data_IF_683346631908
#
_entry.id   IF_683346631908
#
_cell.length_a   1.000
_cell.length_b   1.000
_cell.length_c   1.000
_cell.angle_alpha   90.00
_cell.angle_beta   90.00
_cell.angle_gamma   90.00
#
_symmetry.space_group_name_H-M   'P 1'
#
loop_
_entity.id
_entity.type
_entity.pdbx_description
1 polymer ?
#
# COMPACT_ATOMS: atom_id res chain seq x y z
N UNK A 1 68.49 -33.57 8.48
CA UNK A 1 68.02 -32.97 7.28
C UNK A 1 67.10 -33.93 6.86
N UNK A 2 66.00 -33.62 6.91
CA UNK A 2 64.61 -33.98 6.27
C UNK A 2 63.55 -33.03 5.70
N UNK A 3 63.58 -32.66 4.38
CA UNK A 3 63.07 -31.85 3.71
C UNK A 3 62.03 -32.35 2.60
N UNK A 4 59.96 -31.97 3.32
CA UNK A 4 59.28 -32.57 2.65
C UNK A 4 58.97 -32.92 1.08
N UNK A 5 58.50 -33.94 0.52
CA UNK A 5 57.73 -34.34 -0.18
C UNK A 5 56.74 -32.77 -0.79
N UNK A 6 57.26 -32.27 -1.76
CA UNK A 6 56.00 -31.07 -2.44
C UNK A 6 54.62 -31.61 -3.48
N UNK A 7 54.27 -32.13 -2.83
CA UNK A 7 53.10 -32.51 -3.49
C UNK A 7 52.38 -31.31 -4.54
N UNK A 8 52.72 -30.99 -6.05
CA UNK A 8 52.12 -30.12 -6.91
C UNK A 8 50.64 -30.61 -6.67
N UNK A 9 49.81 -29.69 -6.54
CA UNK A 9 48.39 -29.51 -7.03
C UNK A 9 48.43 -29.37 -8.31
N UNK A 10 47.79 -30.43 -9.18
CA UNK A 10 47.73 -30.51 -10.71
C UNK A 10 46.62 -30.58 -11.10
N UNK A 11 45.62 -29.48 -11.56
CA UNK A 11 44.20 -29.09 -11.94
C UNK A 11 44.34 -30.27 -13.26
N UNK A 12 43.30 -30.94 -13.34
CA UNK A 12 42.84 -31.72 -14.26
C UNK A 12 42.10 -30.92 -15.45
N UNK A 13 42.29 -30.84 -16.78
CA UNK A 13 41.47 -30.51 -17.48
C UNK A 13 40.30 -30.58 -17.54
N UNK A 14 39.82 -31.70 -17.03
CA UNK A 14 37.85 -32.32 -16.47
C UNK A 14 37.66 -31.64 -15.68
N UNK A 15 38.33 -31.57 -14.78
CA UNK A 15 37.80 -30.93 -13.23
C UNK A 15 37.66 -29.25 -13.21
N UNK A 16 38.60 -28.73 -14.69
CA UNK A 16 38.82 -27.60 -14.84
C UNK A 16 36.83 -27.15 -15.58
N UNK A 17 36.61 -27.74 -16.04
CA UNK A 17 35.43 -28.35 -17.53
C UNK A 17 34.47 -28.41 -16.65
N UNK A 18 34.41 -29.58 -15.38
CA UNK A 18 33.40 -29.33 -14.28
C UNK A 18 33.06 -28.05 -13.36
N UNK A 19 34.38 -27.36 -13.02
CA UNK A 19 34.30 -26.39 -12.07
C UNK A 19 33.33 -25.22 -12.93
N UNK A 20 33.94 -24.84 -14.21
CA UNK A 20 33.71 -24.20 -14.76
C UNK A 20 31.88 -24.39 -15.32
N UNK A 21 31.81 -25.10 -15.45
CA UNK A 21 30.08 -25.92 -15.90
C UNK A 21 29.16 -25.11 -14.40
N UNK A 22 29.55 -25.78 -13.40
CA UNK A 22 28.82 -25.33 -11.97
C UNK A 22 28.55 -24.08 -12.10
N UNK A 23 30.04 -23.64 -12.23
CA UNK A 23 30.02 -21.94 -11.49
C UNK A 23 29.09 -21.04 -12.33
N UNK A 24 28.89 -21.16 -14.10
CA UNK A 24 28.01 -20.48 -15.21
C UNK A 24 26.68 -20.61 -14.67
N UNK A 25 26.25 -21.46 -13.75
CA UNK A 25 25.14 -23.06 -13.74
C UNK A 25 24.89 -21.64 -12.44
N UNK A 26 25.22 -21.76 -11.75
CA UNK A 26 25.12 -20.62 -10.22
C UNK A 26 24.99 -19.26 -10.66
N UNK A 27 25.25 -18.37 -11.63
CA UNK A 27 25.38 -17.05 -11.88
C UNK A 27 24.13 -16.59 -12.60
N UNK A 28 23.93 -17.96 -13.54
CA UNK A 28 22.85 -17.45 -14.58
C UNK A 28 21.51 -17.74 -13.90
N UNK A 29 21.30 -18.57 -12.45
CA UNK A 29 20.24 -18.50 -11.68
C UNK A 29 19.91 -17.49 -11.29
N UNK A 30 20.66 -16.23 -10.85
CA UNK A 30 20.25 -15.34 -10.54
C UNK A 30 19.93 -14.05 -11.23
N UNK A 31 20.02 -14.37 -12.37
CA UNK A 31 20.05 -13.17 -14.01
C UNK A 31 18.38 -13.49 -14.50
N UNK A 32 17.99 -14.66 -14.42
CA UNK A 32 16.58 -15.39 -14.74
C UNK A 32 15.74 -15.69 -13.51
N UNK A 33 16.18 -16.03 -12.60
CA UNK A 33 15.20 -16.22 -11.02
C UNK A 33 14.17 -15.21 -11.24
N UNK A 34 13.24 -15.51 -10.26
CA UNK A 34 12.06 -14.47 -9.96
C UNK A 34 12.97 -13.78 -8.68
N UNK A 35 13.23 -12.65 -8.57
CA UNK A 35 13.43 -11.59 -7.37
C UNK A 35 12.46 -11.71 -6.46
N UNK A 36 13.00 -11.48 -5.26
CA UNK A 36 11.98 -11.76 -4.62
C UNK A 36 11.35 -10.33 -4.19
N UNK A 37 10.39 -10.40 -4.66
CA UNK A 37 9.76 -8.91 -4.26
C UNK A 37 9.38 -9.05 -2.63
N UNK A 38 10.22 -8.31 -1.99
CA UNK A 38 9.96 -7.09 -0.85
C UNK A 38 8.69 -6.99 -0.78
N UNK A 39 7.38 -7.13 -0.20
CA UNK A 39 6.24 -6.17 -0.38
C UNK A 39 6.84 -4.78 0.69
N UNK A 40 6.74 -3.63 0.30
CA UNK A 40 6.80 -2.71 0.91
C UNK A 40 6.21 -2.71 2.00
N UNK A 41 6.91 -2.63 2.95
CA UNK A 41 5.79 -2.22 4.28
C UNK A 41 5.37 -1.00 4.75
N UNK A 42 4.05 -1.16 4.69
CA UNK A 42 3.75 -0.25 5.04
C UNK A 42 3.52 0.26 6.42
N UNK A 43 3.68 1.66 6.68
CA UNK A 43 3.79 2.06 7.74
C UNK A 43 2.23 2.00 8.74
N UNK A 44 1.83 1.83 10.01
CA UNK A 44 1.12 1.58 10.69
C UNK A 44 -0.52 2.63 9.87
N UNK A 45 -1.51 1.91 9.44
CA UNK A 45 -2.91 2.81 9.04
C UNK A 45 -3.25 3.57 10.02
N UNK A 46 -3.00 4.36 10.49
CA UNK A 46 -3.50 5.43 11.75
C UNK A 46 -3.56 6.63 11.10
N UNK A 47 -5.01 7.24 11.07
CA UNK A 47 -5.37 8.74 10.77
C UNK A 47 -6.03 9.01 11.73
N UNK A 48 -6.04 10.44 11.92
CA UNK A 48 -7.01 11.52 12.26
C UNK A 48 -7.70 11.96 11.45
N UNK A 49 -9.25 11.99 11.36
CA UNK A 49 -10.12 12.57 9.87
C UNK A 49 -11.08 13.67 10.69
N UNK A 50 -11.24 14.87 10.17
CA UNK A 50 -12.61 15.52 10.44
C UNK A 50 -13.93 15.70 9.25
N UNK A 51 -14.75 15.39 9.40
CA UNK A 51 -15.61 15.43 8.03
C UNK A 51 -16.03 17.07 8.52
N UNK A 52 -15.52 18.44 7.70
CA UNK A 52 -15.94 19.37 7.93
C UNK A 52 -17.79 19.99 7.84
N UNK A 53 -18.37 18.97 7.08
CA UNK A 53 -20.07 18.99 7.04
C UNK A 53 -20.54 19.03 8.57
N UNK A 54 -20.47 17.70 9.34
CA UNK A 54 -20.87 17.26 10.21
C UNK A 54 -20.53 17.21 11.74
N UNK A 55 -19.20 17.77 10.96
CA UNK A 55 -18.53 18.50 12.26
C UNK A 55 -18.11 16.74 13.00
N UNK A 56 -17.94 15.77 12.69
CA UNK A 56 -17.39 14.34 13.01
C UNK A 56 -16.04 14.20 13.04
N UNK A 57 -15.26 13.97 14.28
CA UNK A 57 -13.79 13.54 14.56
C UNK A 57 -13.67 12.22 14.77
N UNK A 58 -13.04 11.53 14.06
CA UNK A 58 -12.08 10.44 14.01
C UNK A 58 -11.04 10.03 13.90
N UNK A 59 -10.60 9.61 15.31
CA UNK A 59 -8.89 9.01 15.17
C UNK A 59 -9.02 7.64 15.37
N UNK A 60 -8.45 6.76 14.22
CA UNK A 60 -8.31 5.64 13.71
C UNK A 60 -7.02 4.92 13.70
N UNK A 61 -7.13 3.65 13.87
CA UNK A 61 -6.02 2.66 13.44
C UNK A 61 -6.76 1.37 12.75
N UNK A 62 -6.99 1.78 11.48
CA UNK A 62 -7.38 1.04 10.64
C UNK A 62 -6.16 -0.29 10.26
N UNK A 63 -5.31 -0.44 10.24
CA UNK A 63 -4.47 -1.69 9.93
C UNK A 63 -3.21 -0.89 11.38
N UNK A 64 -2.93 -2.32 11.73
CA UNK A 64 -1.85 -2.47 12.55
C UNK A 64 -0.44 -2.33 12.11
N UNK A 65 -0.12 -2.74 12.79
CA UNK A 65 2.15 -2.57 11.97
C UNK A 65 2.36 -3.77 11.67
N UNK A 66 1.61 -4.97 11.89
CA UNK A 66 1.79 -6.84 11.02
C UNK A 66 1.11 -6.60 10.33
N UNK A 67 0.70 -5.41 9.67
CA UNK A 67 -0.25 -5.27 8.20
C UNK A 67 -1.88 -5.88 8.18
N UNK A 68 -2.12 -6.32 9.44
CA UNK A 68 -4.17 -6.72 9.65
C UNK A 68 -4.76 -5.51 9.97
N UNK A 69 -5.58 -5.90 8.78
CA UNK A 69 -7.02 -4.78 8.96
C UNK A 69 -8.13 -4.59 10.27
N UNK A 70 -8.53 -4.11 10.77
CA UNK A 70 -9.59 -3.66 11.53
C UNK A 70 -10.81 -3.58 10.62
N UNK A 71 -11.76 -4.35 10.66
CA UNK A 71 -13.00 -4.22 9.93
C UNK A 71 -14.14 -3.38 10.55
N UNK A 72 -13.92 -3.39 12.14
CA UNK A 72 -15.03 -2.03 12.75
C UNK A 72 -14.38 -0.63 12.87
N UNK A 73 -13.30 -0.66 12.85
CA UNK A 73 -12.48 0.49 12.20
C UNK A 73 -12.67 1.01 10.86
N UNK A 74 -12.70 0.13 10.24
CA UNK A 74 -13.18 0.87 8.59
C UNK A 74 -14.86 0.77 8.19
N UNK A 75 -15.45 0.27 9.21
CA UNK A 75 -16.77 0.67 9.45
C UNK A 75 -17.38 1.71 10.10
N UNK A 76 -16.12 2.73 10.91
CA UNK A 76 -15.60 3.41 11.11
C UNK A 76 -16.03 4.80 10.64
N UNK A 77 -14.63 4.67 10.04
CA UNK A 77 -13.99 5.31 8.45
C UNK A 77 -15.66 5.34 7.48
N UNK A 78 -15.86 4.12 7.16
CA UNK A 78 -16.89 4.51 6.21
C UNK A 78 -17.94 5.67 6.67
N UNK A 79 -18.57 5.31 8.06
CA UNK A 79 -19.54 5.91 8.53
C UNK A 79 -19.61 7.44 8.69
N UNK A 80 -17.90 7.81 9.07
CA UNK A 80 -17.66 9.47 9.00
C UNK A 80 -17.65 9.82 7.67
N UNK A 81 -17.06 9.22 6.67
CA UNK A 81 -16.79 9.38 5.20
C UNK A 81 -18.32 9.42 4.37
N UNK A 82 -19.31 8.89 4.97
CA UNK A 82 -21.20 9.28 4.64
C UNK A 82 -21.21 9.69 3.77
N UNK A 83 -22.24 9.66 2.69
CA UNK A 83 -22.54 11.03 2.11
C UNK A 83 -23.47 11.76 3.39
N UNK A 84 -22.71 12.93 3.41
CA UNK A 84 -23.41 14.35 4.32
C UNK A 84 -24.70 14.32 3.52
N UNK A 85 -25.14 14.05 2.68
CA UNK A 85 -26.86 15.47 2.20
C UNK A 85 -27.45 14.18 2.66
N UNK A 86 -27.38 12.93 2.00
CA UNK A 86 -28.53 11.62 2.05
C UNK A 86 -28.23 11.10 3.47
N UNK A 87 -27.00 10.89 4.52
CA UNK A 87 -26.35 10.09 5.44
C UNK A 87 -25.96 8.50 4.58
N UNK A 88 -26.31 8.56 3.29
CA UNK A 88 -26.15 7.22 2.76
C UNK A 88 -24.58 6.71 3.40
N UNK A 89 -24.09 5.68 3.47
CA UNK A 89 -22.88 4.79 3.83
C UNK A 89 -22.86 4.02 2.88
N UNK A 90 -21.35 4.68 2.27
CA UNK A 90 -20.51 3.85 1.32
C UNK A 90 -19.14 3.09 1.19
N UNK A 91 -19.09 1.98 0.98
CA UNK A 91 -17.55 1.56 1.25
C UNK A 91 -16.55 2.26 0.53
N UNK A 92 -15.64 2.54 1.51
CA UNK A 92 -14.53 3.40 0.81
C UNK A 92 -13.52 2.31 0.58
N UNK A 93 -12.91 2.54 -0.98
CA UNK A 93 -11.51 1.68 -1.07
C UNK A 93 -10.22 1.61 -0.21
N UNK A 94 -9.91 0.82 0.61
CA UNK A 94 -8.96 1.02 1.00
C UNK A 94 -7.71 1.34 0.71
N UNK A 95 -7.48 1.82 -0.03
CA UNK A 95 -6.34 1.48 -0.71
C UNK A 95 -6.53 3.19 -0.69
N UNK A 96 -7.33 4.08 -0.81
CA UNK A 96 -7.79 5.20 -0.61
C UNK A 96 -6.60 5.85 0.27
N UNK A 97 -7.51 5.21 2.05
CA UNK A 97 -6.58 5.42 2.68
C UNK A 97 -5.47 5.11 3.35
N UNK A 98 -4.78 3.78 2.83
CA UNK A 98 -3.30 3.52 2.54
C UNK A 98 -2.77 4.87 1.65
N UNK A 99 -3.26 5.29 0.72
CA UNK A 99 -2.72 6.36 -0.14
C UNK A 99 -3.16 7.89 1.10
N UNK A 100 -3.49 7.94 1.31
CA UNK A 100 -3.89 8.79 1.86
C UNK A 100 -2.87 8.99 3.30
N UNK A 101 -2.40 8.07 4.17
CA UNK A 101 -2.03 7.52 5.10
C UNK A 101 -0.30 7.79 4.81
N UNK A 102 0.12 7.19 3.62
CA UNK A 102 1.12 7.41 2.62
C UNK A 102 1.90 8.88 2.53
N UNK A 103 1.05 9.15 1.99
CA UNK A 103 1.10 11.28 2.08
C UNK A 103 1.49 11.42 3.49
N UNK A 104 0.44 11.72 4.29
CA UNK A 104 0.89 12.22 5.52
C UNK A 104 1.99 11.47 6.27
N UNK A 105 2.39 10.96 6.09
CA UNK A 105 3.60 10.26 7.23
C UNK A 105 4.71 10.65 6.06
N UNK A 106 4.68 10.97 4.39
CA UNK A 106 5.83 11.36 3.75
C UNK A 106 5.91 12.64 3.85
N UNK A 107 4.60 13.45 4.52
CA UNK A 107 4.72 15.05 4.49
C UNK A 107 5.87 15.16 6.28
N UNK A 108 5.94 13.78 7.31
CA UNK A 108 6.26 14.09 8.04
C UNK A 108 5.09 14.46 9.51
N UNK A 109 3.85 14.69 8.92
CA UNK A 109 3.11 15.27 10.00
C UNK A 109 1.74 14.49 10.81
N UNK A 110 1.11 14.78 11.84
CA UNK A 110 0.38 13.82 12.82
C UNK A 110 -0.83 15.37 12.69
N UNK A 111 -1.01 15.82 12.03
CA UNK A 111 -1.96 16.96 11.81
C UNK A 111 -3.07 16.20 11.15
N UNK A 112 -4.72 16.70 11.63
CA UNK A 112 -5.20 16.23 11.58
C UNK A 112 -6.36 16.66 9.82
N UNK A 113 -6.73 15.52 9.24
CA UNK A 113 -6.99 15.64 7.78
C UNK A 113 -8.68 16.14 7.58
N UNK A 114 -8.69 17.46 7.53
CA UNK A 114 -10.65 17.87 6.83
C UNK A 114 -10.78 17.25 6.02
N UNK A 115 -12.05 16.31 5.88
CA UNK A 115 -12.65 15.82 4.39
C UNK A 115 -13.73 17.17 4.26
N UNK A 116 -13.54 17.19 3.11
CA UNK A 116 -14.23 18.09 2.55
C UNK A 116 -15.33 16.76 1.62
N UNK A 117 -15.28 15.93 0.95
CA UNK A 117 -16.48 14.84 1.00
C UNK A 117 -15.44 13.58 0.73
N UNK A 118 -16.08 12.56 1.05
CA UNK A 118 -15.98 11.04 1.47
C UNK A 118 -16.93 10.33 0.56
N UNK A 119 -17.44 9.39 0.36
CA UNK A 119 -19.00 8.85 -0.03
C UNK A 119 -20.08 10.15 -0.64
N UNK A 120 -20.36 9.83 -2.07
CA UNK A 120 -21.52 10.61 -2.58
C UNK A 120 -22.75 9.43 -3.30
N UNK A 121 -23.61 9.82 -2.51
CA UNK A 121 -24.91 8.86 -2.83
C UNK A 121 -25.31 9.57 -4.88
N UNK A 122 -25.29 8.92 -5.34
CA UNK A 122 -25.84 8.81 -6.62
C UNK A 122 -26.86 9.73 -6.68
N UNK A 123 -28.13 9.86 -5.90
CA UNK A 123 -29.03 11.07 -5.88
C UNK A 123 -28.35 12.60 -5.86
N UNK A 124 -27.58 12.80 -4.86
CA UNK A 124 -26.58 14.11 -4.10
C UNK A 124 -25.48 14.36 -5.60
N UNK A 125 -25.03 13.33 -6.17
CA UNK A 125 -24.45 13.54 -7.37
C UNK A 125 -25.18 14.27 -8.71
N UNK A 126 -26.66 13.38 -8.69
CA UNK A 126 -27.41 13.66 -10.40
C UNK A 126 -27.59 15.31 -9.73
N UNK A 127 -28.04 15.85 -8.15
CA UNK A 127 -28.09 17.18 -8.02
C UNK A 127 -27.45 17.91 -8.27
N UNK A 128 -26.11 17.81 -7.96
CA UNK A 128 -24.70 18.72 -8.74
C UNK A 128 -24.45 18.86 -9.55
N UNK A 129 -24.58 17.37 -10.49
CA UNK A 129 -24.59 17.66 -11.44
C UNK A 129 -25.88 18.72 -13.16
N UNK A 130 -26.90 18.50 -12.11
CA UNK A 130 -27.95 19.54 -12.45
C UNK A 130 -27.91 20.71 -12.17
N UNK A 131 -27.23 21.04 -11.26
CA UNK A 131 -27.35 22.54 -10.45
C UNK A 131 -25.99 23.58 -11.04
N UNK A 132 -25.33 22.68 -11.74
CA UNK A 132 -24.25 22.94 -12.62
C UNK A 132 -22.66 23.22 -11.18
N UNK A 133 -22.77 22.49 -10.56
CA UNK A 133 -21.54 22.70 -9.52
C UNK A 133 -21.00 21.50 -9.91
N UNK A 134 -19.70 21.75 -10.06
CA UNK A 134 -18.50 21.07 -11.35
C UNK A 134 -18.66 19.24 -10.39
N UNK A 135 -19.66 18.63 -10.65
CA UNK A 135 -19.81 17.55 -10.52
C UNK A 135 -19.73 16.67 -11.86
N UNK A 136 -18.79 15.17 -11.74
CA UNK A 136 -18.78 14.32 -13.10
C UNK A 136 -20.18 13.61 -13.03
N UNK A 137 -20.86 13.08 -13.88
CA UNK A 137 -21.61 12.07 -14.09
C UNK A 137 -20.99 10.84 -13.38
N UNK A 138 -19.78 10.42 -13.84
CA UNK A 138 -18.96 9.38 -13.46
C UNK A 138 -17.88 9.53 -12.26
N UNK A 139 -18.40 10.57 -11.25
CA UNK A 139 -17.77 10.38 -10.32
C UNK A 139 -17.09 9.11 -9.54
N UNK A 140 -15.85 9.38 -8.97
CA UNK A 140 -15.14 8.04 -8.13
C UNK A 140 -16.10 8.62 -6.59
N UNK A 141 -15.87 9.26 -6.65
CA UNK A 141 -17.40 9.58 -5.21
C UNK A 141 -18.64 8.27 -5.23
N UNK A 142 -19.02 8.89 -6.00
CA UNK A 142 -20.52 7.77 -6.37
C UNK A 142 -19.33 6.16 -5.51
N UNK A 143 -18.55 5.70 -6.36
CA UNK A 143 -17.87 4.63 -6.48
C UNK A 143 -17.47 4.01 -4.73
N UNK A 144 -16.85 5.18 -4.29
CA UNK A 144 -16.35 4.72 -2.84
C UNK A 144 -14.64 4.77 -3.08
#
# INVERSE_FOLDING_TARGET
MNRADQSTWAWTRRAFLQVSLVGTLLLSGRLVGPQPVQARELPEGRLTLVNIWTDERLEVTYRDDSGTYDLAALDDVNYLLRCHKTGEIGAIDVRVLEHVNLVQKKLGTQQEIHIISGFRSPEYNDLLVRTGQQAARNSLHVQG
#
